data_IF_931754444954
#
_entry.id   IF_931754444954
#
_cell.length_a   1.000
_cell.length_b   1.000
_cell.length_c   1.000
_cell.angle_alpha   90.00
_cell.angle_beta   90.00
_cell.angle_gamma   90.00
#
_symmetry.space_group_name_H-M   'P 1'
#
loop_
_entity.id
_entity.type
_entity.pdbx_description
1 polymer ?
#
# COMPACT_ATOMS: atom_id res chain seq x y z
N UNK A 1 42.75 47.74 15.33
CA UNK A 1 43.23 49.66 15.02
C UNK A 1 42.04 49.83 14.52
N UNK A 2 41.68 51.38 15.15
CA UNK A 2 42.33 52.50 15.51
C UNK A 2 43.08 53.21 13.94
N UNK A 3 43.22 54.41 13.62
CA UNK A 3 42.41 55.33 14.55
C UNK A 3 41.45 56.73 13.69
N UNK A 4 41.15 57.17 14.55
CA UNK A 4 40.65 59.19 14.61
C UNK A 4 39.72 59.33 12.81
N UNK A 5 39.23 60.42 12.34
CA UNK A 5 38.23 60.83 14.21
C UNK A 5 39.01 62.27 13.97
N UNK A 6 37.89 63.37 13.31
CA UNK A 6 37.59 64.96 14.02
C UNK A 6 38.36 66.09 13.65
N UNK A 7 37.49 67.20 12.71
CA UNK A 7 38.35 68.28 13.39
C UNK A 7 37.03 69.37 12.79
N UNK A 8 36.79 70.38 13.11
CA UNK A 8 36.11 71.32 12.57
C UNK A 8 36.11 73.03 12.46
N UNK A 9 35.82 73.93 12.24
CA UNK A 9 35.63 75.35 12.22
C UNK A 9 36.85 76.57 12.44
N UNK A 10 37.31 76.53 11.08
CA UNK A 10 38.11 77.36 10.36
C UNK A 10 38.02 77.89 9.42
N UNK A 11 37.80 79.17 8.82
CA UNK A 11 37.99 80.36 9.47
C UNK A 11 36.95 81.79 8.71
N UNK A 12 37.04 82.88 9.88
CA UNK A 12 36.12 83.73 9.65
C UNK A 12 37.26 85.15 9.64
N UNK A 13 37.13 85.74 8.01
CA UNK A 13 37.30 86.90 7.94
C UNK A 13 37.85 87.38 6.33
N UNK A 14 37.04 87.91 5.36
CA UNK A 14 37.45 88.92 4.80
C UNK A 14 36.47 89.88 4.19
N UNK A 15 36.55 90.89 4.44
CA UNK A 15 35.93 92.08 3.41
C UNK A 15 36.76 93.34 3.03
N UNK A 16 36.25 93.85 2.36
CA UNK A 16 36.29 95.16 2.49
C UNK A 16 34.80 95.75 1.48
N UNK A 17 34.03 96.85 1.70
CA UNK A 17 33.79 98.01 2.22
C UNK A 17 33.85 98.56 0.92
N UNK A 18 32.79 99.38 0.58
CA UNK A 18 32.48 101.12 0.28
C UNK A 18 31.37 101.57 0.97
N UNK A 19 31.95 103.04 1.54
CA UNK A 19 30.66 103.67 1.84
C UNK A 19 30.72 104.93 1.34
N UNK A 20 29.73 105.71 1.32
CA UNK A 20 29.84 106.90 0.81
C UNK A 20 28.47 107.99 1.02
N UNK A 21 28.53 108.91 1.59
CA UNK A 21 27.56 110.48 2.05
C UNK A 21 28.68 111.31 3.04
N UNK A 22 28.55 112.61 2.85
CA UNK A 22 27.42 113.33 3.67
C UNK A 22 26.90 114.54 2.00
N UNK A 23 25.96 115.62 2.48
CA UNK A 23 25.98 116.22 3.31
C UNK A 23 24.80 117.51 3.09
N UNK A 24 23.93 118.07 3.67
CA UNK A 24 22.70 119.24 2.75
C UNK A 24 22.82 120.41 2.91
N UNK A 25 22.51 121.80 2.50
CA UNK A 25 21.29 122.09 3.31
C UNK A 25 19.63 122.63 2.54
N UNK A 26 18.63 123.18 3.00
CA UNK A 26 18.53 123.84 4.85
C UNK A 26 16.99 123.86 4.43
N UNK A 27 16.82 124.08 5.86
CA UNK A 27 15.52 124.19 6.12
C UNK A 27 14.85 125.75 5.60
N UNK A 28 13.59 126.05 5.54
CA UNK A 28 12.50 125.43 6.36
C UNK A 28 11.09 125.65 5.47
N UNK A 29 10.11 125.59 5.69
CA UNK A 29 9.15 125.71 7.35
C UNK A 29 8.08 125.63 7.74
N UNK A 30 7.50 125.87 8.67
CA UNK A 30 6.26 125.55 9.49
C UNK A 30 4.73 125.03 8.85
N UNK A 31 3.95 124.09 9.20
CA UNK A 31 2.96 124.04 9.98
C UNK A 31 3.00 123.09 10.58
N UNK A 32 2.00 123.43 11.59
CA UNK A 32 1.50 122.42 12.62
C UNK A 32 0.30 121.60 13.11
N UNK A 33 0.27 120.22 13.32
CA UNK A 33 -0.51 119.77 14.07
C UNK A 33 -0.24 118.45 14.98
N UNK A 34 -1.18 118.36 16.06
CA UNK A 34 -0.79 117.29 16.88
C UNK A 34 -1.48 116.67 16.74
N UNK A 35 -1.26 114.92 17.51
CA UNK A 35 -1.24 113.54 17.06
C UNK A 35 -2.95 112.94 17.66
N UNK A 36 -3.80 112.24 17.00
CA UNK A 36 -4.55 111.88 17.07
C UNK A 36 -4.23 110.12 17.95
N UNK A 37 -4.32 109.88 18.60
CA UNK A 37 -4.86 108.60 19.73
C UNK A 37 -5.49 107.71 18.69
N UNK A 38 -5.71 106.22 17.99
CA UNK A 38 -6.78 105.98 17.27
C UNK A 38 -6.80 104.13 17.68
N UNK A 39 -6.57 103.62 18.77
CA UNK A 39 -6.51 102.55 18.90
C UNK A 39 -7.71 102.45 19.30
N UNK A 40 -8.37 101.55 18.13
CA UNK A 40 -10.04 100.54 18.14
C UNK A 40 -9.80 99.26 18.40
N UNK A 41 -8.99 98.55 19.89
CA UNK A 41 -8.58 97.53 19.93
C UNK A 41 -10.52 96.45 20.04
N UNK A 42 -10.52 96.04 19.10
CA UNK A 42 -12.18 95.00 18.99
C UNK A 42 -12.30 94.18 20.30
N UNK A 43 -13.55 95.04 20.98
CA UNK A 43 -13.89 94.36 22.24
C UNK A 43 -14.42 92.84 21.57
N UNK A 44 -13.92 91.83 21.53
CA UNK A 44 -14.38 90.42 20.61
C UNK A 44 -15.71 90.14 21.56
N UNK A 45 -16.86 89.60 21.64
CA UNK A 45 -18.24 89.20 22.37
C UNK A 45 -17.17 87.63 23.46
N UNK A 46 -17.73 88.35 24.66
CA UNK A 46 -17.51 86.59 25.48
C UNK A 46 -17.59 85.31 24.82
N UNK A 47 -18.95 85.39 24.65
CA UNK A 47 -19.31 84.16 23.68
C UNK A 47 -18.47 83.71 22.36
N UNK A 48 -17.89 85.03 21.54
CA UNK A 48 -17.19 84.33 20.05
C UNK A 48 -15.91 84.61 20.51
N UNK A 49 -15.51 84.87 21.45
CA UNK A 49 -14.32 84.35 21.87
C UNK A 49 -13.72 83.35 22.68
N UNK A 50 -15.23 82.84 23.00
CA UNK A 50 -14.96 81.76 23.60
C UNK A 50 -14.97 80.13 22.71
N UNK A 51 -16.30 80.59 21.57
CA UNK A 51 -16.36 79.59 20.34
C UNK A 51 -14.95 79.98 19.45
N UNK A 52 -14.01 81.03 19.39
CA UNK A 52 -12.73 81.09 18.76
C UNK A 52 -11.80 80.20 19.49
N UNK A 53 -11.69 80.23 21.19
CA UNK A 53 -10.91 79.34 21.71
C UNK A 53 -10.87 77.99 21.50
N UNK A 54 -12.39 77.28 21.47
CA UNK A 54 -13.08 76.30 21.14
C UNK A 54 -12.19 75.64 19.95
N UNK A 55 -12.75 76.19 18.92
CA UNK A 55 -12.05 75.89 17.51
C UNK A 55 -10.55 76.30 17.28
N UNK A 56 -9.66 77.05 17.85
CA UNK A 56 -8.71 76.89 18.32
C UNK A 56 -7.88 75.65 18.95
N UNK A 57 -8.56 75.20 19.91
CA UNK A 57 -7.91 73.94 20.34
C UNK A 57 -8.16 72.79 19.59
N UNK A 58 -9.27 72.74 19.24
CA UNK A 58 -10.22 71.51 18.56
C UNK A 58 -9.02 71.28 16.86
N UNK A 59 -8.66 72.62 16.49
CA UNK A 59 -7.67 72.86 15.34
C UNK A 59 -6.48 72.27 15.55
N UNK A 60 -6.05 72.50 16.70
CA UNK A 60 -4.65 71.92 17.59
C UNK A 60 -5.02 70.70 17.57
N UNK A 61 -6.05 69.94 17.90
CA UNK A 61 -6.02 68.24 17.99
C UNK A 61 -6.04 67.85 16.94
N UNK A 62 -6.93 68.57 15.82
CA UNK A 62 -6.80 68.06 14.16
C UNK A 62 -5.38 67.97 13.73
N UNK A 63 -4.43 69.25 14.06
CA UNK A 63 -3.12 68.96 13.77
C UNK A 63 -2.07 67.83 14.13
N UNK A 64 -2.41 67.59 15.33
CA UNK A 64 -2.07 66.52 16.11
C UNK A 64 -2.37 64.76 15.28
N UNK A 65 -3.63 64.97 15.11
CA UNK A 65 -4.34 63.77 14.51
C UNK A 65 -3.56 63.76 13.00
N UNK A 66 -2.92 64.81 12.13
CA UNK A 66 -2.69 64.98 11.03
C UNK A 66 -1.27 64.04 11.26
N UNK A 67 -0.68 64.58 12.12
CA UNK A 67 0.88 64.10 12.19
C UNK A 67 0.38 62.62 12.38
N UNK A 68 -0.23 62.18 13.47
CA UNK A 68 -0.33 60.84 14.16
C UNK A 68 -0.44 59.82 12.62
N UNK A 69 -1.54 60.61 11.92
CA UNK A 69 -1.71 59.67 10.48
C UNK A 69 -0.89 59.77 9.55
N UNK A 70 -0.20 60.62 9.31
CA UNK A 70 0.96 61.00 8.56
C UNK A 70 2.30 60.24 9.05
N UNK A 71 2.57 60.50 10.04
CA UNK A 71 3.58 58.84 10.74
C UNK A 71 3.14 57.79 10.47
N UNK A 72 2.10 57.68 10.78
CA UNK A 72 1.38 56.23 10.48
C UNK A 72 2.20 55.59 8.65
N UNK A 73 1.41 56.74 7.74
CA UNK A 73 1.67 56.77 6.05
C UNK A 73 3.12 56.75 6.06
N UNK A 74 3.91 57.17 6.63
CA UNK A 74 5.27 57.51 6.14
C UNK A 74 6.35 56.37 6.82
N UNK A 75 6.09 56.36 8.13
CA UNK A 75 6.42 54.99 9.22
C UNK A 75 6.39 53.70 8.80
N UNK A 76 4.58 52.99 8.59
CA UNK A 76 4.43 51.92 8.34
C UNK A 76 3.96 51.61 7.13
N UNK A 77 3.14 52.47 6.43
CA UNK A 77 2.70 52.77 4.88
C UNK A 77 3.77 52.45 3.76
N UNK A 78 4.78 53.19 3.79
CA UNK A 78 5.62 53.53 3.52
C UNK A 78 5.48 54.21 1.90
N UNK A 79 4.02 55.26 1.84
CA UNK A 79 2.87 55.62 1.55
C UNK A 79 4.06 56.81 0.26
N UNK A 80 5.44 56.84 0.11
CA UNK A 80 6.14 57.98 -0.64
C UNK A 80 6.57 56.23 -2.14
N UNK A 81 6.39 55.28 -1.65
CA UNK A 81 6.70 54.69 -2.39
C UNK A 81 4.87 54.30 -3.80
N UNK A 82 4.28 55.00 -3.43
CA UNK A 82 2.74 54.21 -4.05
C UNK A 82 1.44 55.68 -4.05
N UNK A 83 1.88 56.69 -2.97
CA UNK A 83 0.88 57.82 -2.46
C UNK A 83 1.36 58.98 -2.38
N UNK A 84 2.75 58.76 -3.03
CA UNK A 84 3.23 60.30 -2.97
C UNK A 84 2.54 61.76 -3.29
N UNK A 85 2.33 61.69 -4.54
CA UNK A 85 1.27 62.65 -4.84
C UNK A 85 -0.24 62.85 -4.34
N UNK A 86 -0.89 62.23 -3.41
CA UNK A 86 -1.67 62.28 -2.69
C UNK A 86 -1.36 62.63 -1.11
N UNK A 87 0.27 62.47 -0.60
CA UNK A 87 0.18 62.88 0.66
C UNK A 87 0.45 64.55 0.38
N UNK A 88 1.63 64.95 -0.83
CA UNK A 88 1.88 66.12 -1.15
C UNK A 88 1.03 67.29 -1.13
N UNK A 89 -0.14 66.39 -2.22
CA UNK A 89 -1.88 67.57 -2.50
C UNK A 89 -2.26 67.49 -0.56
N UNK A 90 -2.38 66.48 0.07
CA UNK A 90 -3.03 66.60 1.54
C UNK A 90 -1.97 67.75 2.42
N UNK A 91 -1.03 67.41 2.79
CA UNK A 91 0.20 68.26 3.35
C UNK A 91 0.10 69.89 2.78
N UNK A 92 -0.30 70.56 1.53
CA UNK A 92 -0.18 71.73 0.94
C UNK A 92 -1.89 71.99 1.43
N UNK A 93 -3.01 71.18 1.73
CA UNK A 93 -3.98 71.73 2.70
C UNK A 93 -3.49 72.15 3.87
N UNK A 94 -2.70 70.89 4.92
CA UNK A 94 -2.82 71.66 5.72
C UNK A 94 -1.82 72.55 6.23
N UNK A 95 -0.94 73.22 5.17
CA UNK A 95 0.15 74.20 5.39
C UNK A 95 -0.96 75.37 5.14
N UNK A 96 -2.55 75.44 4.22
CA UNK A 96 -3.05 76.17 4.09
C UNK A 96 -3.87 76.57 5.54
N UNK A 97 -4.10 75.51 6.30
CA UNK A 97 -4.94 75.61 7.31
C UNK A 97 -3.84 76.07 8.59
N UNK A 98 -2.73 76.08 8.49
CA UNK A 98 -1.41 77.34 9.47
C UNK A 98 -1.83 78.31 9.11
N UNK A 99 -1.32 78.84 7.75
CA UNK A 99 -1.82 79.95 7.43
C UNK A 99 -3.05 81.05 8.46
N UNK A 100 -4.29 80.06 7.77
CA UNK A 100 -5.10 80.65 8.87
C UNK A 100 -5.22 80.93 10.22
N UNK A 101 -4.46 79.49 10.68
CA UNK A 101 -4.12 79.58 12.24
C UNK A 101 -3.41 81.26 12.71
N UNK A 102 -2.21 81.20 12.29
CA UNK A 102 -1.79 82.31 12.55
C UNK A 102 -2.50 83.84 12.17
N UNK A 103 -3.28 83.57 11.09
CA UNK A 103 -4.10 84.95 10.93
C UNK A 103 -5.74 85.14 11.89
N UNK A 104 -5.27 83.95 13.06
CA UNK A 104 -6.34 83.91 14.15
C UNK A 104 -8.21 83.69 13.15
N UNK A 105 -7.89 83.34 11.89
CA UNK A 105 -9.01 82.26 11.81
C UNK A 105 -9.18 80.72 12.21
N UNK A 106 -9.75 80.87 12.92
CA UNK A 106 -9.15 79.56 13.76
C UNK A 106 -10.23 78.44 13.30
N UNK A 107 -11.55 78.76 13.37
CA UNK A 107 -13.26 78.31 12.26
C UNK A 107 -12.27 77.58 11.53
N UNK A 108 -11.99 78.81 9.77
CA UNK A 108 -11.69 77.88 8.69
C UNK A 108 -10.35 76.87 8.27
N UNK A 109 -9.48 77.61 9.95
CA UNK A 109 -8.32 76.23 10.18
C UNK A 109 -8.65 75.10 10.27
N UNK A 110 -9.68 74.99 11.46
CA UNK A 110 -10.59 73.98 11.84
C UNK A 110 -11.24 73.05 10.38
N UNK A 111 -11.48 73.65 9.83
CA UNK A 111 -12.31 72.79 9.09
C UNK A 111 -11.49 71.99 8.06
N UNK A 112 -10.12 73.00 7.55
CA UNK A 112 -9.08 72.42 6.10
C UNK A 112 -8.41 71.47 7.37
N UNK A 113 -8.07 71.63 8.49
CA UNK A 113 -7.30 70.42 9.37
C UNK A 113 -8.48 69.26 9.17
N UNK A 114 -9.83 69.14 9.73
CA UNK A 114 -10.61 68.37 9.66
C UNK A 114 -10.78 67.27 7.95
N UNK A 115 -10.75 68.37 7.38
CA UNK A 115 -10.61 68.00 5.60
C UNK A 115 -9.19 67.30 5.38
N UNK A 116 -8.66 67.84 5.83
CA UNK A 116 -6.87 67.29 5.39
C UNK A 116 -6.88 65.95 6.14
N UNK A 117 -7.51 65.76 7.53
CA UNK A 117 -7.50 64.69 8.27
C UNK A 117 -8.25 63.50 7.48
N UNK A 118 -9.18 63.73 7.09
CA UNK A 118 -10.44 63.03 6.84
C UNK A 118 -9.15 62.59 5.12
N UNK A 119 -9.13 63.18 4.61
CA UNK A 119 -7.70 62.56 3.07
C UNK A 119 -6.83 61.94 3.28
N UNK A 120 -6.46 61.97 4.27
CA UNK A 120 -5.12 61.14 5.44
C UNK A 120 -5.65 60.08 5.60
N UNK A 121 -7.25 59.93 6.35
CA UNK A 121 -7.52 58.54 6.96
C UNK A 121 -7.82 58.25 5.91
N UNK A 122 -8.43 58.41 4.67
CA UNK A 122 -8.94 58.02 3.19
C UNK A 122 -7.42 57.19 2.63
N UNK A 123 -6.63 58.20 2.49
CA UNK A 123 -5.23 57.31 2.14
C UNK A 123 -4.67 56.29 2.77
N UNK A 124 -4.59 55.91 4.34
CA UNK A 124 -4.55 55.03 4.63
C UNK A 124 -4.84 53.90 4.73
N UNK A 125 -6.46 53.78 4.68
CA UNK A 125 -7.16 52.61 3.96
C UNK A 125 -6.97 52.34 2.82
N UNK A 126 -6.50 53.53 1.66
CA UNK A 126 -6.37 52.78 0.35
C UNK A 126 -5.05 52.17 0.70
N UNK A 127 -3.80 52.15 1.69
CA UNK A 127 -2.43 51.70 1.54
C UNK A 127 -2.99 50.33 1.98
N UNK A 128 -4.10 50.16 3.57
CA UNK A 128 -4.14 48.76 3.91
C UNK A 128 -4.71 48.24 2.80
N UNK A 129 -5.34 48.62 2.09
CA UNK A 129 -6.26 47.29 1.05
C UNK A 129 -5.35 47.30 -0.24
N UNK A 130 -4.19 48.15 -0.56
CA UNK A 130 -3.39 48.00 -1.36
C UNK A 130 -2.22 46.70 -0.90
N UNK A 131 -2.18 46.79 0.45
CA UNK A 131 -1.41 45.64 1.35
C UNK A 131 -1.85 44.38 0.98
N UNK A 132 -3.50 44.22 1.86
CA UNK A 132 -4.13 42.73 1.80
C UNK A 132 -4.40 42.87 0.34
N UNK A 133 -4.60 43.10 -0.58
CA UNK A 133 -4.87 42.44 -2.00
C UNK A 133 -3.87 41.93 -1.99
N UNK A 134 -2.27 42.43 -2.49
CA UNK A 134 -0.67 42.19 -2.69
C UNK A 134 -0.68 41.00 -1.25
N UNK A 135 -1.15 40.56 -0.54
CA UNK A 135 -1.46 39.07 0.44
C UNK A 135 -2.31 37.92 -0.27
N UNK A 136 -3.24 38.27 -0.72
CA UNK A 136 -4.44 37.70 -0.87
C UNK A 136 -3.80 36.76 -2.44
N UNK A 137 -3.27 38.02 -3.30
CA UNK A 137 -2.35 37.66 -4.73
C UNK A 137 -1.50 36.76 -4.34
N UNK A 138 -0.42 37.04 -3.73
CA UNK A 138 0.48 36.20 -3.15
C UNK A 138 0.38 34.80 -2.60
N UNK A 139 -0.96 34.86 -1.82
CA UNK A 139 -1.02 32.90 -1.63
C UNK A 139 -1.87 32.55 -2.36
N UNK A 140 -2.85 33.09 -3.33
CA UNK A 140 -3.56 33.14 -4.47
C UNK A 140 -2.46 32.06 -5.84
N UNK A 141 -1.17 32.72 -5.84
CA UNK A 141 -0.25 32.38 -6.73
C UNK A 141 0.58 31.56 -6.04
N UNK A 142 1.12 31.06 -4.54
CA UNK A 142 1.63 29.93 -4.35
C UNK A 142 0.87 28.77 -4.61
N UNK A 143 -0.61 29.16 -4.14
CA UNK A 143 -1.74 27.51 -4.36
C UNK A 143 -1.55 27.77 -5.72
N UNK A 144 -1.16 28.05 -6.44
CA UNK A 144 -1.37 27.71 -8.02
C UNK A 144 0.41 27.15 -8.60
N UNK A 145 1.19 27.27 -7.22
CA UNK A 145 2.64 27.42 -7.63
C UNK A 145 3.32 28.01 -8.95
N UNK A 146 2.81 29.30 -8.92
CA UNK A 146 3.07 30.41 -9.86
C UNK A 146 4.09 31.59 -9.12
N UNK A 147 5.64 31.21 -8.94
CA UNK A 147 6.45 31.57 -8.06
C UNK A 147 6.85 32.96 -9.02
N UNK A 148 6.28 33.52 -10.39
CA UNK A 148 6.74 34.93 -10.90
C UNK A 148 5.50 35.76 -10.26
N UNK A 149 4.18 35.17 -10.09
CA UNK A 149 3.17 35.52 -9.77
C UNK A 149 3.30 36.29 -7.99
N UNK A 150 3.69 35.26 -7.35
CA UNK A 150 3.40 35.03 -6.08
C UNK A 150 5.15 35.97 -5.77
N UNK A 151 5.95 36.11 -5.78
CA UNK A 151 7.20 37.38 -5.90
C UNK A 151 6.45 38.49 -6.24
N UNK A 152 5.79 38.69 -7.44
CA UNK A 152 5.36 39.91 -8.18
C UNK A 152 4.26 40.48 -6.86
N UNK A 153 3.70 39.60 -5.99
CA UNK A 153 2.39 39.91 -5.23
C UNK A 153 3.12 40.49 -4.31
N UNK A 154 3.48 39.19 -3.50
CA UNK A 154 4.64 39.72 -1.90
C UNK A 154 5.49 40.66 -2.01
N UNK A 155 6.21 41.00 -3.30
CA UNK A 155 7.04 42.47 -3.49
C UNK A 155 6.18 43.95 -3.38
N UNK A 156 4.96 43.53 -4.25
CA UNK A 156 3.91 45.02 -3.83
C UNK A 156 3.62 45.29 -2.26
N UNK A 157 2.95 43.84 -1.74
CA UNK A 157 2.90 43.93 -0.20
C UNK A 157 4.40 44.71 0.43
N UNK A 158 5.47 44.70 0.44
CA UNK A 158 7.06 44.94 0.48
C UNK A 158 7.08 45.94 0.59
N UNK A 159 6.63 47.00 -0.99
CA UNK A 159 6.28 48.12 -0.77
C UNK A 159 5.33 49.09 -0.39
N UNK A 160 4.49 48.75 0.41
CA UNK A 160 3.35 49.20 0.87
C UNK A 160 4.00 49.26 2.59
N UNK A 161 4.38 48.00 3.26
CA UNK A 161 4.88 47.45 4.40
C UNK A 161 6.53 47.37 4.48
N UNK A 162 7.37 47.88 4.44
CA UNK A 162 8.65 47.31 4.52
C UNK A 162 8.95 46.31 5.45
N UNK A 163 9.33 45.47 5.22
CA UNK A 163 9.90 44.57 6.20
C UNK A 163 8.64 44.03 7.40
N UNK A 164 7.51 43.84 6.91
CA UNK A 164 6.40 43.20 6.94
C UNK A 164 6.74 41.24 7.17
N UNK A 165 6.60 40.90 8.30
CA UNK A 165 7.03 39.45 8.52
C UNK A 165 6.23 38.19 7.49
N UNK A 166 4.93 39.00 6.73
CA UNK A 166 4.03 38.11 6.45
C UNK A 166 4.05 37.94 4.98
N UNK A 167 4.55 38.90 4.68
CA UNK A 167 5.31 39.83 3.11
C UNK A 167 6.39 38.75 2.25
N UNK A 168 7.51 39.08 3.80
CA UNK A 168 9.00 38.22 3.86
C UNK A 168 8.58 36.61 3.43
N UNK A 169 7.91 36.27 4.89
CA UNK A 169 7.46 34.49 4.51
C UNK A 169 6.96 34.36 3.19
N UNK A 170 5.90 35.02 3.14
CA UNK A 170 5.40 34.98 1.47
C UNK A 170 6.69 34.77 0.32
N UNK A 171 7.65 35.26 0.81
CA UNK A 171 8.44 35.12 -0.70
C UNK A 171 9.89 34.14 -0.35
N UNK A 172 9.88 34.39 1.45
CA UNK A 172 10.56 32.65 0.98
C UNK A 172 9.90 31.63 0.61
N UNK A 173 8.80 31.34 1.22
CA UNK A 173 7.54 30.35 0.03
C UNK A 173 7.56 30.58 -1.07
N UNK A 174 7.52 31.45 -1.74
CA UNK A 174 7.81 31.82 -3.33
C UNK A 174 8.61 30.99 -3.52
N UNK A 175 10.41 31.02 -3.05
CA UNK A 175 11.43 30.99 -3.95
C UNK A 175 11.48 29.33 -3.71
N UNK A 176 10.87 28.49 -3.52
CA UNK A 176 11.19 27.25 -3.11
C UNK A 176 9.86 26.67 -4.39
N UNK A 177 9.43 27.17 -4.79
CA UNK A 177 8.47 27.11 -6.05
C UNK A 177 8.79 26.40 -7.19
N UNK A 178 9.98 27.28 -7.99
CA UNK A 178 10.92 26.55 -8.83
C UNK A 178 11.17 24.92 -8.90
N UNK A 179 11.54 24.62 -7.61
CA UNK A 179 11.89 23.31 -7.61
C UNK A 179 11.05 22.22 -6.84
N UNK A 180 10.04 23.00 -6.27
CA UNK A 180 8.97 21.82 -6.42
C UNK A 180 8.05 21.60 -7.44
N UNK A 181 8.09 22.49 -8.63
CA UNK A 181 7.65 22.61 -9.70
C UNK A 181 8.09 21.51 -10.77
N UNK A 182 9.79 21.39 -10.76
CA UNK A 182 10.32 20.69 -11.61
C UNK A 182 10.45 18.87 -10.50
N UNK A 183 10.84 19.15 -9.34
CA UNK A 183 10.23 17.65 -8.72
C UNK A 183 8.98 17.30 -9.00
N UNK A 184 7.36 17.68 -9.31
CA UNK A 184 6.54 17.58 -9.48
C UNK A 184 6.60 16.87 -10.86
N UNK A 185 7.06 17.36 -11.83
CA UNK A 185 7.76 16.99 -13.25
C UNK A 185 8.63 16.27 -13.30
N UNK A 186 9.27 15.51 -12.97
CA UNK A 186 10.13 14.39 -12.56
C UNK A 186 9.21 13.34 -11.66
N UNK A 187 8.15 13.38 -11.05
CA UNK A 187 7.46 12.58 -10.70
C UNK A 187 6.40 12.29 -12.06
N UNK A 188 6.17 13.18 -12.69
CA UNK A 188 5.35 13.29 -13.77
C UNK A 188 5.51 12.19 -14.73
N UNK A 189 6.94 12.60 -15.19
CA UNK A 189 7.73 11.96 -15.91
C UNK A 189 8.39 9.99 -15.41
N UNK A 190 8.29 10.29 -14.39
CA UNK A 190 8.56 8.61 -13.79
C UNK A 190 7.26 7.67 -13.65
N UNK A 191 6.03 8.28 -13.56
CA UNK A 191 4.81 7.98 -14.02
C UNK A 191 4.78 7.50 -15.42
N UNK A 192 5.33 8.42 -16.47
CA UNK A 192 4.76 8.33 -17.62
C UNK A 192 5.89 6.86 -18.37
N UNK A 193 6.83 6.41 -17.48
CA UNK A 193 8.10 5.50 -17.98
C UNK A 193 7.94 4.57 -16.57
N UNK A 194 6.88 4.27 -16.18
CA UNK A 194 6.45 3.05 -14.73
C UNK A 194 7.73 3.85 -13.99
N UNK A 195 8.61 3.99 -14.08
CA UNK A 195 9.34 4.29 -13.16
C UNK A 195 8.93 4.66 -11.28
N UNK A 196 7.80 3.77 -11.05
CA UNK A 196 6.43 4.87 -9.91
C UNK A 196 7.77 4.37 -8.64
N UNK A 197 8.64 4.63 -8.39
CA UNK A 197 9.42 4.22 -7.30
C UNK A 197 10.43 5.91 -6.88
N UNK A 198 10.93 5.72 -8.15
CA UNK A 198 11.48 7.42 -8.19
C UNK A 198 9.85 8.39 -8.32
N UNK A 199 8.98 7.94 -8.61
CA UNK A 199 7.68 9.02 -8.73
C UNK A 199 7.79 9.39 -7.27
N UNK A 200 7.71 8.23 -6.39
CA UNK A 200 7.03 8.49 -5.30
C UNK A 200 8.55 9.14 -4.43
N UNK A 201 9.79 8.71 -5.17
CA UNK A 201 10.87 9.32 -4.15
C UNK A 201 10.77 11.05 -4.39
N UNK A 202 10.75 11.32 -5.57
CA UNK A 202 10.21 12.85 -6.34
C UNK A 202 9.51 13.28 -5.51
N UNK A 203 8.09 12.67 -4.92
CA UNK A 203 6.72 13.28 -4.05
C UNK A 203 7.00 13.45 -2.75
N UNK A 204 8.11 12.75 -2.64
CA UNK A 204 8.59 12.72 -0.99
C UNK A 204 10.01 13.83 -0.58
N UNK A 205 10.60 14.27 -1.72
CA UNK A 205 11.15 15.08 -1.66
C UNK A 205 10.18 16.56 -1.74
N UNK A 206 9.60 16.75 -2.48
CA UNK A 206 8.01 18.10 -2.85
C UNK A 206 7.73 17.76 -1.08
N UNK A 207 7.10 17.14 -0.65
CA UNK A 207 6.19 16.81 0.74
C UNK A 207 7.42 17.40 1.91
N UNK A 208 8.78 16.97 1.80
CA UNK A 208 9.84 17.53 2.61
C UNK A 208 10.35 18.91 2.41
N UNK A 209 9.83 19.60 1.49
CA UNK A 209 10.02 21.05 0.99
C UNK A 209 8.97 22.21 1.28
N UNK A 210 7.63 21.34 0.99
CA UNK A 210 6.11 21.84 1.44
C UNK A 210 5.50 21.03 1.57
N UNK A 211 4.62 20.59 2.95
CA UNK A 211 3.66 19.57 3.27
C UNK A 211 2.17 20.08 2.86
N UNK A 212 2.52 21.47 2.48
CA UNK A 212 0.48 21.56 2.03
C UNK A 212 0.13 21.95 0.70
N UNK A 213 1.73 21.42 -0.17
CA UNK A 213 1.58 21.88 -1.97
C UNK A 213 0.32 20.60 -2.16
N UNK A 214 -0.16 21.55 -3.17
CA UNK A 214 -1.74 21.39 -3.68
C UNK A 214 -1.86 19.84 -4.48
N UNK A 215 -2.41 19.05 -4.25
CA UNK A 215 -2.49 17.98 -5.29
C UNK A 215 -1.93 16.59 -4.99
N UNK A 216 -0.33 16.88 -4.00
CA UNK A 216 -0.15 15.92 -3.44
C UNK A 216 -0.58 14.24 -3.19
N UNK A 217 -1.21 14.52 -2.56
CA UNK A 217 -1.58 12.89 -1.72
C UNK A 217 -2.92 12.50 -2.77
N UNK A 218 -3.04 13.31 -3.99
CA UNK A 218 -3.63 12.54 -5.38
C UNK A 218 -3.16 11.54 -6.17
N UNK A 219 -1.95 12.97 -6.76
CA UNK A 219 -0.65 11.75 -6.93
C UNK A 219 0.02 10.77 -6.29
N UNK A 220 -0.09 10.73 -5.31
CA UNK A 220 0.27 9.15 -4.12
C UNK A 220 -0.38 8.48 -4.48
N UNK A 221 -1.93 8.42 -4.57
CA UNK A 221 -2.88 7.70 -4.31
C UNK A 221 -2.80 6.90 -6.01
N UNK A 222 -2.80 7.74 -7.34
CA UNK A 222 -2.37 7.06 -8.92
C UNK A 222 -1.10 6.27 -8.50
N UNK A 223 -0.55 7.05 -8.07
CA UNK A 223 0.76 5.91 -8.27
C UNK A 223 0.91 5.01 -7.48
N UNK A 224 0.12 4.72 -5.99
CA UNK A 224 -0.11 3.53 -5.00
C UNK A 224 -0.96 2.55 -6.01
N UNK A 225 -1.98 3.12 -6.83
CA UNK A 225 -2.83 2.10 -7.90
C UNK A 225 -1.90 2.14 -9.24
N UNK A 226 -1.16 2.47 -9.71
CA UNK A 226 -0.29 2.20 -10.76
C UNK A 226 0.35 1.06 -10.28
N UNK A 227 1.12 0.90 -9.28
CA UNK A 227 2.18 -0.04 -8.46
C UNK A 227 1.01 -0.96 -8.46
N UNK A 228 -0.03 -0.65 -7.48
CA UNK A 228 -0.61 -2.07 -7.75
C UNK A 228 -1.13 -2.71 -8.98
N UNK A 229 -1.36 -2.20 -9.54
CA UNK A 229 -1.60 -2.55 -11.52
C UNK A 229 -0.42 -3.42 -11.80
N UNK A 230 0.85 -2.70 -11.90
CA UNK A 230 1.83 -3.55 -12.12
C UNK A 230 2.25 -4.99 -11.16
N UNK A 231 2.25 -5.01 -9.75
CA UNK A 231 2.64 -5.64 -8.88
C UNK A 231 1.15 -7.23 -9.36
N UNK A 232 0.29 -7.12 -9.62
CA UNK A 232 -0.79 -7.78 -10.19
C UNK A 232 -0.36 -8.27 -10.78
N UNK A 233 0.21 -7.62 -12.35
CA UNK A 233 0.09 -7.89 -13.53
C UNK A 233 1.36 -8.85 -13.60
N UNK A 234 2.44 -8.61 -12.53
CA UNK A 234 3.86 -9.33 -12.68
C UNK A 234 3.30 -11.13 -11.66
N UNK A 235 2.59 -10.88 -10.82
CA UNK A 235 2.47 -12.17 -9.87
C UNK A 235 1.31 -13.15 -10.99
N UNK A 236 0.40 -12.60 -11.67
CA UNK A 236 -0.56 -13.09 -12.97
C UNK A 236 0.63 -13.58 -13.68
N UNK A 237 1.74 -12.83 -14.43
CA UNK A 237 2.69 -13.70 -14.83
C UNK A 237 3.48 -14.78 -14.47
N UNK A 238 3.62 -14.69 -13.38
CA UNK A 238 4.69 -15.93 -12.81
C UNK A 238 3.22 -16.88 -12.71
N UNK A 239 2.00 -16.89 -11.86
CA UNK A 239 1.66 -17.99 -12.34
C UNK A 239 0.54 -18.43 -13.32
N UNK A 240 1.02 -17.97 -15.04
CA UNK A 240 0.58 -18.53 -15.96
C UNK A 240 2.38 -19.14 -16.33
N UNK A 241 3.09 -18.51 -16.29
CA UNK A 241 4.45 -18.70 -16.37
C UNK A 241 4.80 -20.57 -15.86
N UNK A 242 4.40 -20.83 -14.63
CA UNK A 242 4.65 -21.45 -13.57
C UNK A 242 3.27 -22.89 -14.22
N UNK A 243 2.01 -22.70 -14.63
CA UNK A 243 1.40 -23.05 -15.42
C UNK A 243 2.31 -23.58 -16.85
N UNK A 244 2.61 -23.28 -17.86
CA UNK A 244 3.31 -23.04 -18.28
C UNK A 244 4.36 -24.40 -18.17
N UNK A 245 5.17 -24.36 -17.49
CA UNK A 245 6.30 -25.11 -16.92
C UNK A 245 5.55 -26.77 -16.02
N UNK A 246 4.22 -26.81 -16.30
CA UNK A 246 3.92 -27.52 -15.08
C UNK A 246 4.06 -27.55 -13.52
N UNK A 247 4.19 -26.93 -13.27
CA UNK A 247 4.84 -26.05 -11.55
C UNK A 247 3.31 -25.97 -11.45
N UNK A 248 2.57 -26.49 -10.72
CA UNK A 248 1.38 -26.46 -10.64
C UNK A 248 0.94 -25.59 -8.85
N UNK A 249 2.06 -26.20 -8.39
CA UNK A 249 2.14 -25.72 -6.98
C UNK A 249 2.48 -24.58 -6.43
N UNK A 250 3.22 -23.95 -7.50
CA UNK A 250 3.26 -22.62 -7.43
C UNK A 250 2.75 -21.67 -8.15
N UNK A 251 2.06 -22.85 -9.28
CA UNK A 251 0.99 -21.35 -9.83
C UNK A 251 -0.73 -21.30 -8.95
N UNK A 252 -0.84 -22.12 -7.95
CA UNK A 252 -1.58 -21.97 -7.31
C UNK A 252 -1.22 -20.73 -6.16
N UNK A 253 0.07 -21.03 -5.55
CA UNK A 253 0.50 -19.93 -4.83
C UNK A 253 0.30 -18.33 -5.69
N UNK A 254 0.63 -18.17 -6.64
CA UNK A 254 1.00 -17.07 -6.94
C UNK A 254 -0.65 -16.74 -7.48
N UNK A 255 -1.28 -17.43 -7.78
CA UNK A 255 -3.25 -17.06 -7.74
C UNK A 255 -3.75 -16.73 -6.41
N UNK A 256 -3.33 -17.65 -5.71
CA UNK A 256 -3.57 -17.14 -4.10
C UNK A 256 -3.42 -15.98 -3.70
N UNK A 257 -1.92 -15.47 -3.91
CA UNK A 257 -1.39 -13.76 -4.08
C UNK A 257 -2.03 -13.28 -4.04
N UNK A 258 -2.33 -13.16 -5.72
CA UNK A 258 -3.51 -12.23 -6.22
C UNK A 258 -4.85 -12.25 -5.66
N UNK A 259 -5.57 -13.42 -5.21
CA UNK A 259 -6.87 -13.48 -4.52
C UNK A 259 -6.51 -12.79 -3.16
N UNK A 260 -5.62 -12.66 -2.48
CA UNK A 260 -5.13 -12.11 -1.27
C UNK A 260 -5.34 -10.50 -1.46
N UNK A 261 -4.71 -10.15 -2.06
CA UNK A 261 -4.33 -8.93 -2.67
C UNK A 261 -6.00 -7.95 -3.45
N UNK A 262 -6.56 -8.68 -4.05
CA UNK A 262 -8.24 -8.49 -4.35
C UNK A 262 -8.64 -9.75 -4.44
N UNK A 263 -9.71 -10.02 -2.96
CA UNK A 263 -10.52 -11.16 -3.18
C UNK A 263 -11.60 -11.27 -4.25
N UNK A 264 -11.70 -10.46 -5.27
CA UNK A 264 -12.67 -10.62 -6.31
C UNK A 264 -12.42 -10.86 -7.86
N UNK A 265 -10.77 -11.08 -7.51
CA UNK A 265 -10.08 -10.87 -8.55
C UNK A 265 -10.36 -12.18 -10.12
N UNK A 266 -10.51 -11.79 -11.32
CA UNK A 266 -11.35 -12.94 -11.96
C UNK A 266 -9.96 -13.60 -13.18
N UNK A 267 -9.17 -13.01 -13.14
CA UNK A 267 -7.89 -13.69 -13.24
C UNK A 267 -7.36 -14.64 -11.99
N UNK A 268 -7.64 -13.90 -11.11
CA UNK A 268 -6.69 -15.03 -9.86
C UNK A 268 -7.94 -16.36 -9.73
N UNK A 269 -9.40 -15.68 -9.76
CA UNK A 269 -10.18 -17.22 -10.06
C UNK A 269 -9.75 -17.93 -10.65
N UNK A 270 -9.88 -17.39 -11.76
CA UNK A 270 -9.93 -18.00 -13.14
C UNK A 270 -9.17 -18.84 -13.39
N UNK A 271 -7.48 -18.69 -13.01
CA UNK A 271 -6.32 -19.08 -13.45
C UNK A 271 -5.52 -20.24 -12.03
N UNK A 272 -6.49 -19.88 -10.68
CA UNK A 272 -6.28 -21.13 -9.63
C UNK A 272 -7.28 -22.11 -9.75
N UNK A 273 -8.89 -21.97 -10.46
CA UNK A 273 -9.11 -23.26 -10.80
C UNK A 273 -8.73 -23.70 -11.82
N UNK A 274 -7.86 -23.12 -13.31
CA UNK A 274 -6.93 -24.04 -14.03
C UNK A 274 -5.48 -24.53 -13.33
N UNK A 275 -5.26 -23.95 -12.36
CA UNK A 275 -3.55 -24.98 -11.73
C UNK A 275 -4.71 -25.94 -10.99
N UNK A 276 -5.47 -25.70 -10.04
CA UNK A 276 -5.81 -26.44 -9.20
C UNK A 276 -6.62 -28.01 -10.07
N UNK A 277 -7.67 -27.66 -11.25
CA UNK A 277 -7.61 -28.66 -11.98
C UNK A 277 -6.48 -29.14 -12.98
N UNK A 278 -5.36 -28.94 -13.45
CA UNK A 278 -3.97 -29.46 -13.94
C UNK A 278 -3.20 -30.53 -12.87
N UNK A 279 -3.11 -29.77 -11.58
CA UNK A 279 -2.56 -30.39 -10.38
C UNK A 279 -3.22 -31.69 -9.99
N UNK A 280 -4.89 -31.66 -10.50
CA UNK A 280 -5.62 -33.05 -10.33
C UNK A 280 -5.46 -33.85 -11.36
N UNK A 281 -5.07 -33.71 -12.50
CA UNK A 281 -4.67 -34.55 -13.75
C UNK A 281 -3.61 -35.36 -13.66
N UNK A 282 -2.57 -33.86 -13.62
CA UNK A 282 -1.46 -34.70 -13.07
C UNK A 282 -1.19 -35.40 -12.25
N UNK A 283 -1.76 -35.54 -10.98
CA UNK A 283 -1.70 -36.59 -10.33
C UNK A 283 -2.30 -37.83 -10.68
N UNK A 284 -3.72 -37.67 -11.04
CA UNK A 284 -4.29 -38.75 -11.86
C UNK A 284 -3.72 -39.98 -13.05
N UNK A 285 -2.91 -38.95 -13.61
CA UNK A 285 -1.43 -39.62 -14.58
C UNK A 285 -0.67 -40.08 -14.05
N UNK A 286 0.05 -39.21 -13.02
CA UNK A 286 0.81 -39.95 -12.14
C UNK A 286 0.49 -41.19 -11.66
N UNK A 287 -0.84 -41.40 -10.72
CA UNK A 287 -0.76 -42.77 -9.96
C UNK A 287 -1.19 -44.13 -11.44
N UNK A 288 -1.71 -43.33 -12.32
CA UNK A 288 -1.63 -44.36 -13.79
C UNK A 288 -0.41 -44.94 -14.00
N UNK A 289 0.95 -44.46 -14.55
CA UNK A 289 1.55 -44.92 -14.66
C UNK A 289 2.56 -45.63 -13.25
N UNK A 290 1.91 -45.58 -12.05
CA UNK A 290 2.42 -45.82 -11.08
C UNK A 290 1.74 -47.08 -10.97
N UNK A 291 0.40 -47.48 -11.02
CA UNK A 291 -0.36 -48.63 -10.99
C UNK A 291 -0.03 -49.46 -12.48
N UNK A 292 0.51 -48.65 -13.74
CA UNK A 292 0.90 -49.72 -14.89
C UNK A 292 2.23 -50.37 -14.72
N UNK A 293 3.11 -49.22 -14.10
CA UNK A 293 4.33 -49.63 -13.27
C UNK A 293 4.67 -51.10 -12.35
N UNK A 294 3.61 -51.00 -11.34
CA UNK A 294 3.12 -51.95 -10.22
C UNK A 294 2.48 -53.27 -11.04
N UNK A 295 1.41 -53.32 -11.55
CA UNK A 295 1.02 -54.36 -13.29
C UNK A 295 2.32 -54.82 -13.47
N UNK A 296 3.01 -54.16 -14.24
CA UNK A 296 4.73 -54.75 -15.00
C UNK A 296 5.70 -55.48 -14.06
N UNK A 297 5.50 -55.30 -12.36
CA UNK A 297 6.32 -55.81 -11.67
C UNK A 297 5.80 -56.97 -10.76
N UNK A 298 4.48 -57.98 -11.19
CA UNK A 298 3.79 -58.39 -10.63
C UNK A 298 3.16 -58.14 -9.16
N UNK A 299 3.16 -56.11 -9.06
CA UNK A 299 2.97 -55.66 -7.52
C UNK A 299 1.32 -55.92 -7.20
N UNK A 300 0.49 -57.36 -7.43
CA UNK A 300 -1.12 -56.98 -7.90
C UNK A 300 -1.95 -56.11 -6.56
N UNK A 301 -1.03 -55.86 -5.32
CA UNK A 301 -2.09 -55.55 -4.26
C UNK A 301 -1.65 -54.27 -4.40
N UNK A 302 -0.77 -53.90 -4.65
CA UNK A 302 -0.46 -52.24 -4.76
C UNK A 302 -0.77 -51.86 -5.78
N UNK A 303 -0.87 -52.63 -7.21
CA UNK A 303 -1.42 -51.81 -8.10
C UNK A 303 -3.45 -51.74 -7.66
N UNK A 304 -3.78 -52.75 -6.85
CA UNK A 304 -4.99 -52.32 -6.35
C UNK A 304 -5.38 -51.39 -5.59
N UNK A 305 -4.44 -51.26 -4.53
CA UNK A 305 -4.44 -49.89 -3.80
C UNK A 305 -4.33 -48.58 -4.22
N UNK A 306 -3.48 -48.42 -5.46
CA UNK A 306 -3.21 -47.53 -6.48
C UNK A 306 -4.19 -47.08 -6.93
N UNK A 307 -5.38 -48.51 -7.78
CA UNK A 307 -6.70 -47.63 -8.19
C UNK A 307 -7.61 -47.30 -7.28
N UNK A 308 -7.12 -47.56 -6.06
CA UNK A 308 -8.35 -47.45 -5.06
C UNK A 308 -8.26 -45.60 -4.39
N UNK A 309 -6.80 -45.57 -4.84
CA UNK A 309 -6.46 -44.07 -4.68
C UNK A 309 -7.02 -43.19 -6.14
N UNK A 310 -6.96 -43.79 -6.91
CA UNK A 310 -7.35 -42.83 -8.53
C UNK A 310 -9.05 -42.53 -8.43
N UNK A 311 -9.76 -43.53 -7.78
CA UNK A 311 -11.10 -43.90 -7.42
C UNK A 311 -11.37 -43.24 -6.57
N UNK A 312 -10.46 -42.85 -5.37
CA UNK A 312 -10.83 -41.65 -4.20
C UNK A 312 -11.06 -40.24 -5.36
N UNK A 313 -10.08 -40.09 -6.06
CA UNK A 313 -10.20 -38.61 -6.61
C UNK A 313 -11.41 -38.55 -7.64
N UNK A 314 -11.29 -39.35 -8.63
CA UNK A 314 -12.73 -39.61 -9.48
C UNK A 314 -13.26 -41.04 -9.53
N UNK A 315 -14.37 -41.78 -8.86
CA UNK A 315 -15.21 -42.88 -9.52
C UNK A 315 -15.16 -42.91 -10.46
N UNK A 316 -15.72 -41.87 -11.41
CA UNK A 316 -16.18 -41.80 -12.89
C UNK A 316 -14.86 -42.73 -13.61
N UNK A 317 -14.01 -42.58 -13.56
CA UNK A 317 -12.27 -42.81 -14.05
C UNK A 317 -12.62 -44.42 -14.75
N UNK A 318 -13.10 -44.81 -16.09
CA UNK A 318 -12.91 -46.59 -16.52
C UNK A 318 -11.89 -47.42 -16.54
N UNK A 319 -10.99 -46.54 -16.53
CA UNK A 319 -9.19 -47.00 -16.42
C UNK A 319 -8.70 -47.67 -15.20
N UNK A 320 -9.14 -47.40 -14.33
CA UNK A 320 -9.55 -47.11 -12.76
C UNK A 320 -9.95 -48.37 -12.08
N UNK A 321 -11.37 -47.80 -12.43
CA UNK A 321 -12.69 -49.02 -12.25
C UNK A 321 -12.18 -50.36 -13.04
N UNK A 322 -11.70 -50.62 -14.73
CA UNK A 322 -11.78 -51.46 -15.04
C UNK A 322 -10.37 -52.07 -14.74
N UNK A 323 -9.44 -51.65 -14.23
CA UNK A 323 -7.89 -51.80 -13.98
C UNK A 323 -8.39 -52.42 -12.46
N UNK A 324 -9.26 -51.47 -11.47
CA UNK A 324 -9.38 -52.38 -10.02
C UNK A 324 -10.11 -53.81 -10.51
N UNK A 325 -11.16 -53.71 -11.10
CA UNK A 325 -11.96 -54.88 -11.98
C UNK A 325 -11.20 -56.45 -12.17
N UNK A 326 -10.08 -55.51 -12.78
CA UNK A 326 -9.27 -56.91 -13.39
C UNK A 326 -7.92 -57.36 -12.40
N UNK A 327 -7.44 -56.70 -11.16
CA UNK A 327 -6.24 -56.48 -10.47
C UNK A 327 -7.01 -57.60 -9.27
N UNK A 328 -8.01 -57.25 -8.42
CA UNK A 328 -8.79 -57.36 -7.46
C UNK A 328 -9.35 -59.16 -7.77
N UNK A 329 -9.65 -59.52 -9.31
CA UNK A 329 -9.64 -60.82 -9.26
C UNK A 329 -8.10 -61.92 -9.68
N UNK A 330 -7.00 -61.25 -9.92
CA UNK A 330 -6.13 -62.07 -9.93
C UNK A 330 -5.38 -61.94 -8.44
N UNK A 331 -5.84 -60.42 -7.37
CA UNK A 331 -5.61 -61.00 -5.96
C UNK A 331 -5.94 -61.66 -5.22
N UNK A 332 -7.56 -61.85 -5.73
CA UNK A 332 -7.70 -63.22 -4.99
C UNK A 332 -7.65 -64.35 -5.36
N UNK A 333 -6.87 -64.32 -6.63
CA UNK A 333 -6.47 -66.10 -6.51
C UNK A 333 -4.88 -66.33 -6.64
N UNK A 334 -4.35 -65.21 -6.14
CA UNK A 334 -3.16 -65.23 -5.24
C UNK A 334 -3.07 -65.66 -4.25
N UNK A 335 -4.50 -65.04 -3.43
CA UNK A 335 -4.26 -64.87 -1.59
C UNK A 335 -5.16 -66.88 -1.79
N UNK A 336 -6.20 -67.48 -3.04
CA UNK A 336 -6.73 -68.78 -2.72
C UNK A 336 -5.28 -69.89 -3.07
N UNK A 337 -4.59 -69.25 -3.87
CA UNK A 337 -3.38 -70.08 -4.23
C UNK A 337 -2.50 -70.43 -3.03
N UNK A 338 -2.34 -68.64 -2.07
CA UNK A 338 -1.48 -69.05 -1.05
C UNK A 338 -1.64 -69.64 0.65
N UNK A 339 -2.99 -69.56 0.19
CA UNK A 339 -3.79 -70.40 1.50
C UNK A 339 -3.20 -72.28 1.43
N UNK A 340 -3.26 -72.64 0.00
CA UNK A 340 -2.75 -73.88 -0.10
C UNK A 340 -1.28 -73.94 -0.08
N UNK A 341 -0.51 -73.07 -1.25
CA UNK A 341 1.03 -73.14 -0.67
C UNK A 341 1.63 -73.33 0.47
N UNK A 342 0.88 -72.71 1.57
CA UNK A 342 1.12 -72.28 3.09
C UNK A 342 0.84 -73.45 4.00
N UNK A 343 -0.23 -73.94 3.75
CA UNK A 343 -0.72 -75.33 4.39
C UNK A 343 -0.66 -76.30 3.43
N UNK A 344 -0.01 -76.84 2.93
CA UNK A 344 -0.25 -78.15 1.93
C UNK A 344 -0.96 -79.33 2.54
N UNK A 345 -0.86 -79.54 3.93
CA UNK A 345 -1.38 -80.20 4.93
C UNK A 345 -2.93 -80.71 5.00
N UNK A 346 -3.57 -79.67 4.45
CA UNK A 346 -5.33 -79.51 4.32
C UNK A 346 -5.50 -80.37 3.05
N UNK A 347 -4.51 -80.67 2.09
CA UNK A 347 -4.97 -80.93 1.15
C UNK A 347 -5.30 -83.23 0.84
N UNK A 348 -4.94 -83.00 2.03
CA UNK A 348 -5.80 -84.93 2.79
C UNK A 348 -7.08 -84.69 2.80
N UNK A 349 -7.87 -83.62 2.77
CA UNK A 349 -9.34 -83.52 2.60
C UNK A 349 -9.38 -83.60 1.21
N UNK A 350 -10.88 -84.51 0.71
CA UNK A 350 -11.11 -84.31 -0.62
C UNK A 350 -11.38 -83.17 -0.94
N UNK A 351 -12.58 -82.54 -0.03
CA UNK A 351 -13.18 -80.75 -0.85
C UNK A 351 -11.93 -79.69 -0.89
N UNK A 352 -10.88 -79.76 -0.52
CA UNK A 352 -9.96 -78.95 -0.12
C UNK A 352 -8.80 -79.25 -1.26
N UNK A 353 -8.62 -80.71 -1.77
CA UNK A 353 -8.23 -81.13 -2.92
C UNK A 353 -9.06 -80.23 -4.15
N UNK A 354 -10.00 -80.61 -4.17
CA UNK A 354 -10.94 -80.44 -5.23
C UNK A 354 -11.25 -78.86 -5.44
N UNK A 355 -10.64 -78.27 -4.26
CA UNK A 355 -10.89 -76.72 -4.50
C UNK A 355 -9.57 -76.06 -4.99
N UNK A 356 -8.52 -76.42 -4.23
CA UNK A 356 -7.19 -76.47 -4.63
C UNK A 356 -7.20 -76.62 -6.41
N UNK A 357 -7.66 -78.12 -6.89
CA UNK A 357 -7.71 -78.13 -8.19
C UNK A 357 -8.47 -77.12 -9.23
N UNK A 358 -9.32 -76.56 -8.75
CA UNK A 358 -9.99 -75.34 -9.39
C UNK A 358 -9.21 -74.18 -9.66
N UNK A 359 -8.86 -73.81 -8.14
CA UNK A 359 -7.90 -72.38 -8.01
C UNK A 359 -6.62 -72.52 -9.02
N UNK A 360 -6.28 -73.92 -9.25
CA UNK A 360 -4.69 -74.09 -9.93
C UNK A 360 -5.32 -74.14 -11.29
N UNK A 361 -6.70 -74.27 -11.38
CA UNK A 361 -7.18 -74.88 -13.16
C UNK A 361 -7.11 -72.89 -13.80
N UNK A 362 -8.12 -72.51 -12.78
CA UNK A 362 -8.20 -71.09 -12.67
C UNK A 362 -6.97 -70.16 -12.94
N UNK A 363 -6.35 -69.85 -12.32
CA UNK A 363 -4.93 -69.54 -12.12
C UNK A 363 -3.57 -70.19 -13.46
N UNK A 364 -3.91 -71.31 -14.33
CA UNK A 364 -3.55 -71.86 -15.29
C UNK A 364 -4.43 -71.12 -16.53
N UNK A 365 -5.57 -70.71 -16.15
CA UNK A 365 -6.11 -69.96 -17.67
C UNK A 365 -5.62 -68.51 -17.48
N UNK A 366 -4.95 -67.81 -16.50
CA UNK A 366 -4.55 -66.23 -16.79
C UNK A 366 -2.88 -66.35 -17.39
N UNK A 367 -3.22 -65.95 -18.65
CA UNK A 367 -2.28 -65.92 -19.83
C UNK A 367 -1.57 -64.65 -19.83
N UNK A 368 -2.39 -63.27 -18.65
CA UNK A 368 -1.69 -62.04 -18.68
C UNK A 368 -0.80 -61.82 -17.25
N UNK A 369 -0.45 -63.40 -16.71
CA UNK A 369 0.37 -63.37 -16.03
C UNK A 369 1.70 -63.31 -15.46
N UNK A 370 2.35 -62.49 -14.74
CA UNK A 370 3.92 -62.36 -14.72
C UNK A 370 4.43 -62.97 -14.00
N UNK A 371 5.98 -63.20 -14.32
CA UNK A 371 7.11 -64.32 -13.84
C UNK A 371 6.38 -64.58 -12.26
N UNK A 372 6.33 -63.77 -11.12
CA UNK A 372 6.20 -64.00 -9.98
C UNK A 372 5.04 -64.71 -9.30
N UNK A 373 3.72 -64.13 -10.76
CA UNK A 373 2.55 -65.18 -10.53
C UNK A 373 2.30 -66.33 -11.00
N UNK A 374 3.54 -66.84 -12.16
CA UNK A 374 3.31 -68.21 -12.76
C UNK A 374 4.66 -68.83 -11.88
N UNK A 375 5.01 -68.57 -11.36
CA UNK A 375 6.38 -69.08 -9.98
C UNK A 375 5.04 -70.01 -8.99
N UNK A 376 3.99 -68.98 -8.52
CA UNK A 376 3.31 -69.43 -7.34
C UNK A 376 2.06 -70.49 -8.28
N UNK A 377 2.19 -70.40 -9.31
CA UNK A 377 0.99 -71.43 -9.85
C UNK A 377 1.86 -72.60 -9.97
N UNK A 378 2.77 -72.41 -10.23
CA UNK A 378 4.38 -73.86 -10.41
C UNK A 378 4.18 -74.41 -9.51
N UNK A 379 4.35 -73.76 -8.10
CA UNK A 379 4.24 -74.39 -7.20
C UNK A 379 3.44 -74.88 -6.44
N UNK A 380 1.67 -74.23 -6.78
CA UNK A 380 0.74 -74.82 -6.34
C UNK A 380 0.74 -76.24 -7.15
N UNK A 381 0.91 -76.29 -8.11
CA UNK A 381 0.97 -77.38 -9.09
C UNK A 381 1.48 -78.52 -8.07
N UNK A 382 3.19 -78.23 -8.67
CA UNK A 382 3.90 -79.58 -7.61
C UNK A 382 3.69 -80.03 -6.54
N UNK A 383 2.69 -79.27 -5.60
CA UNK A 383 2.62 -78.96 -4.50
C UNK A 383 0.49 -80.41 -4.32
N UNK A 384 0.08 -79.59 -5.61
CA UNK A 384 -1.59 -80.67 -6.01
C UNK A 384 -0.94 -81.67 -6.63
N UNK A 385 0.23 -82.10 -7.28
CA UNK A 385 0.72 -83.41 -8.06
C UNK A 385 1.30 -84.03 -6.58
N UNK A 386 1.44 -83.48 -5.96
CA UNK A 386 2.14 -84.50 -4.73
C UNK A 386 0.96 -84.97 -3.91
N UNK A 387 0.39 -84.11 -3.47
CA UNK A 387 -0.94 -84.46 -2.73
C UNK A 387 -1.48 -85.53 -3.46
N UNK A 388 -1.66 -85.90 -4.63
CA UNK A 388 -2.45 -86.39 -5.79
C UNK A 388 -1.98 -87.77 -5.56
N UNK A 389 -1.16 -88.64 -5.14
CA UNK A 389 -0.37 -89.63 -5.05
C UNK A 389 -0.98 -90.13 -3.24
N UNK A 390 -1.45 -91.22 -3.45
CA UNK A 390 -1.41 -91.79 -2.24
C UNK A 390 -0.08 -92.47 -1.35
N UNK A 391 0.40 -92.47 -0.35
CA UNK A 391 1.28 -92.92 0.59
C UNK A 391 0.59 -93.95 1.07
N UNK A 392 1.62 -95.21 1.56
CA UNK A 392 0.68 -96.45 2.21
C UNK A 392 1.02 -95.88 4.03
N UNK A 393 0.06 -95.97 4.63
CA UNK A 393 0.06 -95.55 6.18
C UNK A 393 -0.07 -97.78 6.61
N UNK A 394 0.45 -98.05 7.34
CA UNK A 394 0.52 -99.50 7.99
C UNK A 394 0.15 -99.08 9.46
N UNK A 395 -0.94 -99.81 9.73
CA UNK A 395 -1.25 -99.53 11.70
C UNK A 395 -1.55 -101.07 11.67
N UNK A 396 -0.67 -101.12 13.33
CA UNK A 396 -0.68 -102.58 13.81
C UNK A 396 -1.36 -102.25 14.66
N UNK A 397 -2.73 -103.16 15.50
CA UNK A 397 -3.55 -103.63 16.44
C UNK A 397 -3.44 -104.32 16.90
N UNK A 398 -4.56 -104.50 17.85
CA UNK A 398 -4.83 -105.58 18.96
C UNK A 398 -6.27 -107.09 18.81
N UNK A 399 -7.15 -106.44 17.76
CA UNK A 399 -7.75 -107.18 16.96
C UNK A 399 -9.43 -106.87 18.05
N UNK A 400 -8.70 -106.10 19.32
CA UNK A 400 -10.02 -105.78 19.86
C UNK A 400 -10.20 -103.96 19.98
N UNK A 401 -9.43 -103.05 19.41
CA UNK A 401 -9.39 -101.93 19.48
C UNK A 401 -10.12 -101.83 18.40
N UNK A 402 -11.31 -100.83 18.26
CA UNK A 402 -11.91 -99.86 16.94
C UNK A 402 -11.56 -98.64 16.46
N UNK A 403 -10.75 -98.91 15.60
CA UNK A 403 -10.02 -97.76 15.07
C UNK A 403 -11.02 -97.28 13.84
N UNK A 404 -10.57 -95.51 14.19
CA UNK A 404 -11.41 -94.63 12.91
C UNK A 404 -10.10 -93.36 12.73
N UNK A 405 -10.07 -93.18 11.60
CA UNK A 405 -9.42 -92.05 10.98
C UNK A 405 -10.10 -91.32 10.30
N UNK A 406 -9.86 -90.04 11.09
CA UNK A 406 -10.82 -88.52 11.02
C UNK A 406 -10.63 -88.04 9.64
N UNK A 407 -11.76 -88.13 8.82
CA UNK A 407 -12.02 -87.68 7.49
C UNK A 407 -11.98 -89.10 6.78
N UNK A 408 -11.44 -90.24 7.02
CA UNK A 408 -11.50 -91.27 6.35
C UNK A 408 -12.87 -92.57 6.80
N UNK A 409 -13.02 -92.66 8.11
CA UNK A 409 -14.12 -93.20 8.35
C UNK A 409 -13.68 -94.40 9.55
N UNK A 410 -14.92 -95.18 9.78
CA UNK A 410 -14.09 -95.96 10.75
C UNK A 410 -13.55 -97.34 10.08
N UNK A 411 -12.49 -97.91 10.29
CA UNK A 411 -11.66 -98.47 9.67
C UNK A 411 -12.00 -100.31 10.00
N UNK A 412 -12.50 -100.15 12.01
CA UNK A 412 -12.85 -101.45 12.45
C UNK A 412 -11.65 -102.11 13.04
N UNK A 413 -11.82 -103.16 13.33
CA UNK A 413 -10.69 -103.93 14.42
C UNK A 413 -10.32 -104.58 13.30
N UNK A 414 -8.27 -105.23 13.57
CA UNK A 414 -7.46 -105.42 12.91
C UNK A 414 -6.41 -105.96 13.51
N UNK A 415 -5.53 -107.35 13.38
CA UNK A 415 -4.28 -106.99 13.65
C UNK A 415 -3.40 -106.21 12.82
N UNK A 416 -3.31 -106.44 11.35
CA UNK A 416 -2.35 -105.24 10.94
C UNK A 416 -3.45 -104.63 9.44
N UNK A 417 -3.68 -103.42 9.32
CA UNK A 417 -3.97 -102.92 8.46
C UNK A 417 -3.17 -101.88 7.26
N UNK A 418 -2.99 -102.00 6.28
CA UNK A 418 -2.19 -101.13 5.35
C UNK A 418 -3.68 -100.41 4.78
N UNK A 419 -3.65 -98.94 4.57
CA UNK A 419 -4.43 -97.93 3.69
C UNK A 419 -3.65 -96.75 2.63
N UNK A 420 -3.99 -96.67 1.66
CA UNK A 420 -3.57 -95.62 1.13
C UNK A 420 -4.15 -94.48 1.66
N UNK A 421 -3.12 -93.43 1.94
CA UNK A 421 -3.93 -92.28 2.12
C UNK A 421 -3.32 -90.94 1.47
N UNK A 422 -3.50 -89.91 1.20
CA UNK A 422 -2.88 -88.35 0.58
C UNK A 422 -1.80 -87.94 1.68
N UNK A 423 -0.69 -87.60 1.45
CA UNK A 423 -0.12 -86.55 2.21
C UNK A 423 -0.57 -85.65 2.89
N UNK A 424 -0.64 -85.52 4.30
CA UNK A 424 -1.27 -84.11 5.09
C UNK A 424 -1.02 -84.40 6.02
N UNK A 425 -2.32 -83.97 6.95
CA UNK A 425 -2.57 -84.48 8.59
C UNK A 425 -3.63 -85.36 9.19
N UNK A 426 -3.54 -86.56 9.75
CA UNK A 426 -5.00 -87.44 9.89
C UNK A 426 -5.24 -86.93 11.45
N UNK A 427 -6.17 -87.39 12.40
CA UNK A 427 -6.26 -87.83 13.58
C UNK A 427 -6.66 -89.35 13.13
N UNK A 428 -5.48 -90.47 14.30
CA UNK A 428 -6.77 -91.74 14.54
C UNK A 428 -7.06 -92.14 15.53
N UNK A 429 -8.29 -92.15 15.77
CA UNK A 429 -8.94 -92.72 17.08
C UNK A 429 -9.23 -93.57 17.48
N UNK A 430 -8.25 -94.41 18.57
CA UNK A 430 -8.89 -95.70 19.11
C UNK A 430 -9.78 -95.76 20.13
N UNK A 431 -10.74 -96.40 19.97
CA UNK A 431 -11.73 -96.82 21.05
C UNK A 431 -12.20 -98.29 21.44
N UNK A 432 -12.29 -98.43 22.18
CA UNK A 432 -12.58 -99.69 23.45
C UNK A 432 -13.39 -99.75 24.40
N UNK A 433 -14.47 -100.69 24.57
CA UNK A 433 -15.18 -101.17 25.59
C UNK A 433 -14.77 -101.26 26.43
N UNK A 434 -14.54 -100.91 27.72
CA UNK A 434 -14.01 -100.15 28.98
C UNK A 434 -12.96 -99.94 29.35
N UNK A 435 -12.37 -98.70 27.80
CA UNK A 435 -11.23 -98.52 28.31
C UNK A 435 -11.75 -96.17 27.91
N UNK A 436 -10.64 -95.46 27.62
CA UNK A 436 -10.77 -94.52 27.32
C UNK A 436 -9.96 -94.22 26.08
N UNK A 437 -10.80 -93.26 25.11
CA UNK A 437 -10.35 -93.21 23.94
C UNK A 437 -9.49 -92.58 23.50
N UNK A 438 -8.46 -92.50 22.73
CA UNK A 438 -6.62 -92.12 22.48
C UNK A 438 -7.36 -91.11 21.24
N UNK A 439 -6.18 -90.33 20.82
CA UNK A 439 -6.01 -89.35 19.34
C UNK A 439 -4.49 -89.68 18.96
#
# INVERSE_FOLDING_TARGET
MLLLGGLAAYVFLYLPQRLEAPTPPTRNDVEAHAPKPGATGDVIAPFEAADSAHARKDAQAKLAQFFELKTQLEEQLNVSAWGAEDLERITARAMAADQMFVEERYQESLDEYAAAVADLANLVGKGEALYDAAIEDGESALAKLDHAAAVGAFGRGLTVRPNDPTAERGLERAAIVPEIVELLRQSDRAVLRGEFVAADDYLAQVRALNPTTPGLDERASEIAGAKSVERRRAILSDGFGALERGDHDAAIAAFKRVLNDNPNDPDGHAGLQQAEQARLLAEIDRLRDQAESQESEDRWTDALATYDAVLAIDRSLRFARDGKARIAKRVALIESMQEFINDPGVLSDDHEFSRAKRVLADAGADVGAGPRFRGQVDELRAIVERSSVPVPLVIDSDNETQIMIQKVGPVGTFLRKELMLRPGRYVIVGSRDGYRDVR
#
